data_IF_247448562735
#
_entry.id   IF_247448562735
#
_cell.length_a   1.000
_cell.length_b   1.000
_cell.length_c   1.000
_cell.angle_alpha   90.00
_cell.angle_beta   90.00
_cell.angle_gamma   90.00
#
_symmetry.space_group_name_H-M   'P 1'
#
loop_
_entity.id
_entity.type
_entity.pdbx_description
1 polymer ?
#
# COMPACT_ATOMS: atom_id res chain seq x y z
N UNK A 1 6.35 7.47 3.90
CA UNK A 1 6.17 6.29 2.85
C UNK A 1 5.67 7.18 1.77
N UNK A 2 6.02 6.89 0.37
CA UNK A 2 5.56 7.27 -0.83
C UNK A 2 3.85 6.90 -1.26
N UNK A 3 3.04 7.83 -1.80
CA UNK A 3 2.09 7.21 -2.29
C UNK A 3 1.78 7.47 -3.46
N UNK A 4 1.76 6.28 -4.54
CA UNK A 4 1.95 6.49 -6.04
C UNK A 4 0.39 6.57 -6.85
N UNK A 5 0.04 7.73 -7.37
CA UNK A 5 -1.55 7.29 -7.78
C UNK A 5 -1.16 7.40 -9.36
N UNK A 6 -2.13 6.49 -10.24
CA UNK A 6 -1.88 6.50 -11.94
C UNK A 6 -3.15 6.72 -11.88
N UNK A 7 -4.09 7.29 -12.56
CA UNK A 7 -5.40 7.57 -13.43
C UNK A 7 -5.45 8.33 -14.90
N UNK A 8 -6.41 7.75 -15.44
CA UNK A 8 -7.15 8.00 -16.69
C UNK A 8 -8.59 8.09 -16.51
N UNK A 9 -9.11 8.42 -17.59
CA UNK A 9 -10.36 8.61 -17.90
C UNK A 9 -10.53 7.27 -19.50
N UNK A 10 -11.53 6.71 -19.14
CA UNK A 10 -11.87 5.31 -20.25
C UNK A 10 -13.68 5.54 -20.76
N UNK A 11 -14.17 6.93 -20.50
CA UNK A 11 -15.01 6.79 -20.55
C UNK A 11 -14.99 7.60 -22.31
N UNK A 12 -16.54 7.79 -23.13
CA UNK A 12 -16.95 7.84 -24.28
C UNK A 12 -16.51 9.49 -25.15
N UNK A 13 -15.77 10.46 -23.59
CA UNK A 13 -15.64 11.95 -23.96
C UNK A 13 -13.88 11.78 -24.28
N UNK A 14 -13.95 13.27 -25.06
CA UNK A 14 -11.99 13.59 -24.98
C UNK A 14 -12.09 13.88 -23.95
N UNK A 15 -12.24 14.36 -22.76
CA UNK A 15 -11.92 14.45 -21.76
C UNK A 15 -12.80 14.13 -20.52
N UNK A 16 -12.86 14.29 -19.33
CA UNK A 16 -13.45 14.53 -18.20
C UNK A 16 -13.50 16.10 -18.09
N UNK A 17 -14.42 16.97 -17.22
CA UNK A 17 -14.23 17.97 -16.51
C UNK A 17 -13.34 17.74 -15.09
N UNK A 18 -13.21 18.63 -14.09
CA UNK A 18 -12.78 18.50 -12.54
C UNK A 18 -12.96 17.30 -12.47
N UNK A 19 -11.78 16.56 -11.81
CA UNK A 19 -12.54 15.75 -11.24
C UNK A 19 -11.43 15.93 -9.79
N UNK A 20 -11.87 15.00 -8.44
CA UNK A 20 -11.87 14.73 -7.17
C UNK A 20 -10.85 13.20 -7.09
N UNK A 21 -9.64 13.72 -6.92
CA UNK A 21 -9.05 11.99 -6.03
C UNK A 21 -9.31 12.11 -4.53
N UNK A 22 -10.13 11.52 -3.87
CA UNK A 22 -10.41 11.67 -2.64
C UNK A 22 -9.52 10.14 -1.72
N UNK A 23 -8.74 10.71 -0.82
CA UNK A 23 -8.06 9.27 -0.29
C UNK A 23 -8.25 9.33 1.31
N UNK A 24 -8.43 8.11 1.69
CA UNK A 24 -8.86 8.40 3.09
C UNK A 24 -7.83 7.54 3.50
N UNK A 25 -6.49 7.66 4.21
CA UNK A 25 -5.53 7.25 4.26
C UNK A 25 -5.35 6.28 5.64
N UNK A 26 -4.55 4.87 5.30
CA UNK A 26 -4.42 4.20 6.03
C UNK A 26 -4.32 4.65 7.62
N UNK A 27 -4.92 3.55 8.77
CA UNK A 27 -4.82 4.09 10.30
C UNK A 27 -3.89 4.63 10.61
N UNK A 28 -3.31 5.45 11.04
CA UNK A 28 -2.22 6.11 11.93
C UNK A 28 -1.18 6.94 10.88
N UNK A 29 -1.42 6.75 9.69
CA UNK A 29 -1.13 7.57 8.39
C UNK A 29 -1.67 9.20 8.77
N UNK A 30 -0.40 10.17 8.05
CA UNK A 30 -1.54 11.57 7.58
C UNK A 30 -0.46 12.11 6.62
N UNK A 31 -0.70 12.50 5.85
CA UNK A 31 -0.17 13.13 4.66
C UNK A 31 1.00 14.21 5.51
N UNK A 32 2.17 14.54 4.07
CA UNK A 32 2.85 15.55 4.53
C UNK A 32 2.55 16.69 4.07
N UNK A 33 2.22 17.68 4.72
CA UNK A 33 1.72 18.80 3.97
C UNK A 33 2.99 19.51 3.05
N UNK A 34 4.43 19.58 3.50
CA UNK A 34 5.24 20.15 2.40
C UNK A 34 5.31 19.46 1.03
N UNK A 35 5.37 17.82 1.08
CA UNK A 35 4.80 17.13 -0.72
C UNK A 35 3.57 17.22 -1.14
N UNK A 36 2.18 17.85 -0.23
CA UNK A 36 1.16 18.16 -1.24
C UNK A 36 1.44 19.90 -1.60
N UNK A 37 2.05 20.53 -1.17
CA UNK A 37 2.38 22.13 -1.50
C UNK A 37 3.51 21.59 -2.93
N UNK A 38 4.19 20.65 -2.91
CA UNK A 38 5.22 20.36 -4.32
C UNK A 38 3.96 19.53 -4.84
N UNK A 39 3.06 18.55 -4.78
CA UNK A 39 2.39 18.44 -5.73
C UNK A 39 1.17 18.96 -6.11
N UNK A 40 0.79 20.30 -6.00
CA UNK A 40 -0.10 21.35 -6.44
C UNK A 40 1.01 22.40 -7.52
N UNK A 41 2.13 22.21 -7.63
CA UNK A 41 2.91 22.51 -8.69
C UNK A 41 2.94 22.15 -10.12
N UNK A 42 2.38 20.97 -10.04
CA UNK A 42 1.98 19.92 -11.29
C UNK A 42 0.94 20.68 -11.96
N UNK A 43 0.81 20.67 -13.31
CA UNK A 43 -0.22 22.11 -14.00
C UNK A 43 -1.43 21.27 -14.19
N UNK A 44 -1.76 19.44 -13.71
CA UNK A 44 -2.97 18.87 -13.68
C UNK A 44 -3.61 19.31 -12.29
N UNK A 45 -2.78 18.86 -11.48
CA UNK A 45 -3.28 19.69 -10.06
C UNK A 45 -3.77 20.77 -9.93
N UNK A 46 -5.07 21.26 -9.43
CA UNK A 46 -5.59 22.57 -8.98
C UNK A 46 -5.38 23.03 -8.01
N UNK A 47 -5.26 22.39 -6.44
CA UNK A 47 -5.15 22.67 -5.42
C UNK A 47 -5.15 20.70 -4.65
N UNK A 48 -4.56 20.93 -3.60
CA UNK A 48 -4.85 20.12 -2.50
C UNK A 48 -6.01 20.40 -1.18
N UNK A 49 -6.41 19.54 -0.64
CA UNK A 49 -7.45 19.93 0.72
C UNK A 49 -7.63 18.81 1.30
N UNK A 50 -7.20 19.10 2.62
CA UNK A 50 -6.98 18.29 4.03
C UNK A 50 -8.12 18.32 4.85
N UNK A 51 -9.39 17.37 5.11
CA UNK A 51 -9.77 17.72 6.10
C UNK A 51 -10.12 16.61 6.99
N UNK A 52 -9.83 16.54 8.45
CA UNK A 52 -11.03 15.28 9.29
C UNK A 52 -9.45 14.07 8.69
N UNK A 53 -8.47 14.37 8.57
CA UNK A 53 -7.32 13.35 7.87
C UNK A 53 -7.53 12.85 6.54
N UNK A 54 -8.87 13.56 5.98
CA UNK A 54 -8.99 12.88 4.53
C UNK A 54 -8.24 13.73 3.30
N UNK A 55 -7.70 13.61 2.41
CA UNK A 55 -7.06 14.12 1.38
C UNK A 55 -7.74 14.54 0.07
N UNK A 56 -7.78 15.16 -0.38
CA UNK A 56 -8.77 15.94 -1.57
C UNK A 56 -8.23 16.53 -2.52
N UNK A 57 -7.46 15.85 -3.55
CA UNK A 57 -6.69 16.53 -4.96
C UNK A 57 -7.59 16.42 -5.71
N UNK A 58 -7.93 17.67 -5.71
CA UNK A 58 -8.64 18.59 -7.51
C UNK A 58 -7.93 18.72 -8.97
N UNK A 59 -8.05 17.95 -9.65
CA UNK A 59 -7.47 17.74 -11.06
C UNK A 59 -8.23 18.55 -11.76
N UNK A 60 -7.64 19.33 -12.84
CA UNK A 60 -8.46 20.03 -13.58
C UNK A 60 -8.89 19.33 -14.71
N UNK A 61 -8.47 18.20 -15.08
CA UNK A 61 -9.64 17.29 -16.21
C UNK A 61 -8.51 15.69 -16.28
N UNK A 62 -9.23 14.78 -16.72
CA UNK A 62 -8.28 13.34 -17.19
C UNK A 62 -8.86 13.38 -18.53
N UNK A 63 -7.49 12.81 -19.11
CA UNK A 63 -7.88 12.21 -20.74
C UNK A 63 -7.40 10.65 -20.46
N UNK A 64 -7.60 10.14 -21.85
CA UNK A 64 -7.65 8.40 -22.35
C UNK A 64 -5.26 8.64 -21.95
N UNK A 65 -5.22 9.47 -21.77
CA UNK A 65 -3.29 9.46 -21.30
C UNK A 65 -3.72 9.43 -19.77
N UNK A 66 -2.48 8.08 -19.34
CA UNK A 66 -2.35 8.40 -17.87
C UNK A 66 -1.63 8.92 -17.64
N UNK A 67 -2.70 10.19 -16.73
CA UNK A 67 -1.87 11.09 -15.58
C UNK A 67 -1.53 10.08 -14.26
N UNK A 68 -0.25 10.65 -13.64
CA UNK A 68 0.43 9.77 -11.90
C UNK A 68 1.16 11.47 -11.45
N UNK A 69 1.01 11.03 -10.46
CA UNK A 69 1.60 11.74 -9.25
C UNK A 69 1.79 11.45 -7.82
N UNK A 70 2.84 11.63 -7.00
CA UNK A 70 3.27 11.39 -5.71
C UNK A 70 2.98 12.50 -4.82
N UNK A 71 2.48 11.64 -3.44
CA UNK A 71 3.27 12.47 -2.38
C UNK A 71 3.47 12.05 -0.69
N UNK A 72 3.89 12.50 0.01
CA UNK A 72 4.43 11.61 0.93
C UNK A 72 3.01 11.08 2.30
N UNK A 73 3.41 10.22 2.75
CA UNK A 73 2.72 9.92 3.91
C UNK A 73 3.25 9.26 5.43
N UNK A 74 3.36 10.16 6.22
CA UNK A 74 3.94 10.12 7.59
C UNK A 74 3.37 9.27 8.41
N UNK A 75 4.14 8.21 9.00
CA UNK A 75 2.88 7.49 10.42
C UNK A 75 3.45 8.31 11.74
N UNK A 76 2.06 8.83 11.83
CA UNK A 76 1.96 9.55 13.17
C UNK A 76 1.39 8.16 13.85
N UNK A 77 1.17 7.27 14.32
CA UNK A 77 0.69 6.75 15.02
C UNK A 77 0.98 4.71 14.71
N UNK A 78 1.54 4.32 15.62
CA UNK A 78 2.04 2.43 15.13
C UNK A 78 0.42 1.64 15.40
N UNK A 79 0.14 1.43 14.29
CA UNK A 79 -0.88 0.19 14.21
C UNK A 79 -0.19 -1.03 13.37
N UNK A 80 -0.76 -2.49 14.44
CA UNK A 80 -0.40 -3.56 14.35
C UNK A 80 -1.09 -4.18 12.91
N UNK A 81 -2.54 -3.76 12.96
CA UNK A 81 -3.46 -4.98 12.07
C UNK A 81 -3.99 -3.55 11.17
N UNK A 82 -3.10 -3.40 9.92
CA UNK A 82 -3.51 -2.49 8.71
C UNK A 82 -4.13 -2.83 8.42
N UNK A 83 -5.90 -2.51 8.12
CA UNK A 83 -6.61 -2.78 6.39
C UNK A 83 -6.19 -1.71 5.35
N UNK A 84 -6.65 -2.31 4.97
CA UNK A 84 -6.71 -1.71 2.86
C UNK A 84 -7.39 -0.20 3.74
N UNK A 85 -6.86 0.84 2.99
CA UNK A 85 -7.20 2.34 2.42
C UNK A 85 -7.73 2.39 1.12
N UNK A 86 -8.89 2.98 0.82
CA UNK A 86 -9.07 3.34 -0.48
C UNK A 86 -9.37 5.00 -0.81
N UNK A 87 -8.64 4.73 -2.44
CA UNK A 87 -8.70 5.90 -3.01
C UNK A 87 -10.13 5.95 -4.07
N UNK A 88 -10.76 7.03 -4.33
CA UNK A 88 -11.65 7.24 -5.22
C UNK A 88 -11.50 8.60 -6.10
N UNK A 89 -11.57 8.03 -7.22
CA UNK A 89 -11.40 9.28 -8.25
C UNK A 89 -12.69 9.84 -9.12
N UNK A 90 -13.26 10.64 -8.53
CA UNK A 90 -14.88 10.90 -9.04
C UNK A 90 -14.70 12.49 -10.16
N UNK A 91 -16.05 12.18 -11.01
CA UNK A 91 -16.53 13.86 -11.27
C UNK A 91 -16.90 14.72 -10.38
N UNK A 92 -16.45 16.07 -10.59
CA UNK A 92 -17.05 16.75 -9.72
C UNK A 92 -18.42 17.21 -9.40
N UNK A 93 -19.29 17.11 -10.60
CA UNK A 93 -20.36 17.91 -10.92
C UNK A 93 -21.52 16.68 -11.22
N UNK A 94 -20.83 14.84 -11.27
CA UNK A 94 -21.18 13.76 -11.42
C UNK A 94 -20.97 12.72 -10.19
N UNK A 95 -21.05 12.63 -8.89
CA UNK A 95 -20.15 11.60 -8.09
C UNK A 95 -20.99 10.38 -8.42
N UNK A 96 -22.16 10.08 -9.34
CA UNK A 96 -22.41 8.72 -9.75
C UNK A 96 -20.92 8.35 -10.81
N UNK A 97 -20.13 8.51 -11.33
CA UNK A 97 -19.50 8.52 -12.47
C UNK A 97 -18.34 8.62 -11.26
N UNK A 98 -17.57 7.12 -10.78
CA UNK A 98 -16.47 6.97 -9.99
C UNK A 98 -15.88 5.90 -10.54
N UNK A 99 -14.61 6.04 -10.12
CA UNK A 99 -13.66 4.49 -9.78
C UNK A 99 -13.12 4.41 -8.31
N UNK A 100 -12.94 3.49 -7.97
CA UNK A 100 -12.22 2.89 -6.70
C UNK A 100 -11.47 1.82 -6.82
N UNK A 101 -10.05 2.31 -5.93
CA UNK A 101 -9.04 0.99 -5.70
C UNK A 101 -8.89 0.88 -3.67
N UNK A 102 -8.52 -0.12 -3.65
CA UNK A 102 -8.08 -0.19 -2.36
C UNK A 102 -6.68 -0.48 -2.32
N UNK A 103 -5.47 0.42 -1.49
CA UNK A 103 -3.82 0.26 -1.48
C UNK A 103 -3.80 -0.23 -0.14
N UNK A 104 -2.61 -0.29 0.13
CA UNK A 104 -2.11 -1.41 0.83
C UNK A 104 -0.63 -0.63 1.50
N UNK A 105 -0.81 -0.73 3.12
CA UNK A 105 0.79 -0.41 3.30
C UNK A 105 2.17 -0.84 2.87
N UNK A 106 2.84 -0.46 2.65
CA UNK A 106 4.27 -0.88 1.81
C UNK A 106 4.74 -1.96 3.32
N UNK A 107 4.47 -3.19 3.28
CA UNK A 107 4.93 -4.17 4.35
C UNK A 107 5.79 -3.49 5.93
N UNK A 108 4.81 -2.90 6.56
CA UNK A 108 5.63 -2.97 8.05
C UNK A 108 6.91 -2.97 8.40
N UNK A 109 7.89 -2.36 7.82
CA UNK A 109 9.21 -2.50 8.26
C UNK A 109 9.52 -3.77 8.65
N UNK A 110 8.71 -4.95 8.05
CA UNK A 110 9.43 -6.24 8.80
C UNK A 110 10.03 -6.99 7.66
N UNK A 111 11.34 -7.52 8.00
CA UNK A 111 11.53 -8.42 6.93
C UNK A 111 11.28 -9.96 7.30
N UNK A 112 10.78 -10.71 6.60
CA UNK A 112 10.66 -12.19 6.54
C UNK A 112 12.02 -12.79 6.74
N UNK A 113 12.14 -13.48 7.87
CA UNK A 113 13.63 -14.06 8.08
C UNK A 113 13.22 -15.85 8.02
N UNK A 114 14.23 -16.70 8.35
CA UNK A 114 14.31 -17.94 8.22
C UNK A 114 14.95 -18.30 10.00
N UNK A 115 15.57 -17.39 10.98
CA UNK A 115 15.81 -17.53 11.84
C UNK A 115 14.93 -17.39 13.12
N UNK A 116 14.09 -18.31 12.72
CA UNK A 116 13.11 -18.71 14.01
C UNK A 116 13.19 -20.16 14.95
N UNK A 117 12.96 -19.93 16.40
CA UNK A 117 13.04 -20.73 17.29
C UNK A 117 12.29 -22.12 17.18
N UNK A 118 13.07 -23.51 17.05
CA UNK A 118 12.66 -24.55 16.68
C UNK A 118 10.95 -24.56 17.56
N UNK A 119 10.75 -24.14 18.78
CA UNK A 119 9.47 -24.42 19.62
C UNK A 119 8.33 -23.04 19.19
N UNK A 120 8.98 -21.99 18.05
CA UNK A 120 7.94 -21.11 17.60
C UNK A 120 7.65 -21.44 16.39
N UNK A 121 8.21 -22.22 15.48
CA UNK A 121 7.87 -22.61 14.44
C UNK A 121 6.46 -22.75 14.06
N UNK A 122 5.95 -22.47 12.78
CA UNK A 122 4.52 -22.64 12.70
C UNK A 122 4.88 -23.48 11.49
N UNK A 123 3.59 -24.45 11.13
CA UNK A 123 3.71 -25.80 10.45
C UNK A 123 3.46 -24.57 8.55
N UNK A 124 4.47 -25.37 7.77
CA UNK A 124 4.04 -24.64 6.52
C UNK A 124 4.37 -26.01 5.51
N UNK A 125 4.66 -27.01 5.74
CA UNK A 125 4.80 -28.35 5.06
C UNK A 125 4.12 -29.56 5.26
N UNK A 126 4.44 -30.81 4.79
CA UNK A 126 4.27 -32.18 5.71
C UNK A 126 4.95 -33.36 5.99
N UNK A 127 5.28 -33.93 6.96
CA UNK A 127 5.83 -34.82 6.87
C UNK A 127 6.47 -35.38 5.98
N UNK A 128 8.08 -35.56 5.11
CA UNK A 128 8.67 -36.50 4.76
C UNK A 128 9.16 -34.86 3.67
N UNK A 129 8.50 -33.63 3.61
CA UNK A 129 8.73 -33.15 2.55
C UNK A 129 10.28 -32.86 2.47
N UNK A 130 10.45 -32.59 1.09
CA UNK A 130 12.05 -31.81 1.15
C UNK A 130 12.51 -30.74 1.27
N UNK A 131 13.35 -30.23 1.19
CA UNK A 131 13.91 -28.77 1.27
C UNK A 131 14.04 -28.08 0.42
N UNK A 132 13.85 -28.34 -1.21
CA UNK A 132 13.30 -27.88 -2.37
C UNK A 132 12.24 -27.45 -2.55
N UNK A 133 11.42 -28.44 -2.30
CA UNK A 133 9.20 -28.74 -1.96
C UNK A 133 8.99 -27.40 -1.04
N UNK A 134 9.79 -27.32 0.33
CA UNK A 134 9.46 -26.13 1.58
C UNK A 134 9.80 -24.94 0.80
N UNK A 135 11.04 -24.87 0.06
CA UNK A 135 11.68 -23.43 -0.34
C UNK A 135 10.69 -22.42 -1.96
N UNK A 136 10.12 -24.11 -2.47
CA UNK A 136 9.60 -23.50 -3.55
C UNK A 136 7.97 -23.08 -3.00
N UNK A 137 7.43 -23.92 -1.76
CA UNK A 137 6.33 -23.23 -1.16
C UNK A 137 6.11 -22.04 -0.73
N UNK A 138 7.43 -20.83 -0.50
CA UNK A 138 7.65 -19.97 -0.10
C UNK A 138 8.30 -19.98 1.48
N UNK A 139 8.71 -21.10 1.92
CA UNK A 139 8.80 -21.67 3.54
C UNK A 139 10.55 -21.08 3.80
N UNK A 140 10.52 -21.60 5.17
CA UNK A 140 12.32 -21.70 5.73
C UNK A 140 12.26 -23.66 5.62
N UNK A 141 13.80 -23.86 5.49
CA UNK A 141 13.64 -25.49 5.62
C UNK A 141 14.98 -25.67 6.63
N UNK A 142 14.81 -26.27 7.64
CA UNK A 142 16.26 -26.58 8.52
C UNK A 142 15.81 -27.42 9.81
N UNK A 143 16.39 -29.38 9.16
CA UNK A 143 16.04 -30.07 9.96
C UNK A 143 17.80 -30.39 11.14
N UNK A 144 17.73 -29.72 11.75
CA UNK A 144 19.08 -29.59 12.82
C UNK A 144 18.73 -30.01 13.76
N UNK A 145 17.54 -29.48 14.20
CA UNK A 145 17.04 -29.63 15.47
C UNK A 145 15.97 -30.71 15.33
N UNK A 146 16.24 -32.13 15.92
CA UNK A 146 14.82 -32.95 15.94
C UNK A 146 13.51 -32.95 16.72
N UNK A 147 12.74 -33.52 16.05
CA UNK A 147 11.19 -33.18 16.58
C UNK A 147 11.20 -32.05 16.35
N UNK A 148 11.21 -31.14 15.61
CA UNK A 148 10.78 -29.80 15.18
C UNK A 148 9.99 -29.71 14.07
N UNK A 149 9.63 -28.65 13.37
CA UNK A 149 8.82 -28.27 12.22
C UNK A 149 10.16 -28.52 11.52
N UNK A 150 10.19 -29.05 10.78
CA UNK A 150 11.57 -28.78 9.83
C UNK A 150 11.13 -27.63 8.35
N UNK A 151 10.03 -27.95 8.21
CA UNK A 151 9.75 -26.90 6.89
C UNK A 151 8.53 -26.19 7.57
N UNK A 152 8.83 -24.74 7.65
CA UNK A 152 8.20 -23.59 8.47
C UNK A 152 8.02 -22.36 7.77
N UNK A 153 6.89 -21.83 8.58
CA UNK A 153 6.76 -20.25 8.15
C UNK A 153 7.99 -19.37 8.40
N UNK A 154 8.39 -18.47 7.25
CA UNK A 154 9.27 -16.95 7.97
C UNK A 154 8.82 -16.24 9.17
N UNK A 155 9.70 -16.40 9.94
CA UNK A 155 9.62 -15.49 11.15
C UNK A 155 9.27 -13.99 10.74
N UNK A 156 9.05 -13.02 11.28
CA UNK A 156 8.78 -11.02 10.74
C UNK A 156 10.00 -10.91 12.09
N UNK A 157 10.50 -9.68 11.63
CA UNK A 157 11.78 -8.96 12.60
C UNK A 157 11.63 -7.47 11.67
N UNK A 158 11.34 -6.37 13.07
CA UNK A 158 11.27 -5.18 12.59
C UNK A 158 12.56 -4.87 12.21
N UNK A 159 12.93 -4.10 11.06
CA UNK A 159 14.29 -2.81 10.72
C UNK A 159 13.79 -1.93 11.36
N UNK A 160 15.02 -1.80 12.74
CA UNK A 160 15.42 -0.71 12.97
C UNK A 160 16.32 0.15 12.62
N UNK A 161 15.57 1.30 12.04
CA UNK A 161 16.35 2.55 11.22
C UNK A 161 17.25 3.10 12.41
N UNK A 162 18.94 2.97 12.41
CA UNK A 162 19.95 3.67 12.96
C UNK A 162 20.14 5.03 12.47
#
# INVERSE_FOLDING_TARGET
SELFIFCSYSGKRKCTNMVVVLIEPLSGYVPDKNSLKELEQNPAVSRTEVSAKKISIYMNKLTHETESFTFSLEQETIVENLQPATIVVSDYYDPAEHAGVEYYAPCSGVVAHCEVSAEERAECGHPGITEEQCVERGCCYNAMVHGSKWCFAKGFKKIEKQ
#
